data_IF_353888228175
#
_entry.id   IF_353888228175
#
_cell.length_a   1.000
_cell.length_b   1.000
_cell.length_c   1.000
_cell.angle_alpha   90.00
_cell.angle_beta   90.00
_cell.angle_gamma   90.00
#
_symmetry.space_group_name_H-M   'P 1'
#
loop_
_entity.id
_entity.type
_entity.pdbx_description
1 polymer ?
#
# COMPACT_ATOMS: atom_id res chain seq x y z
N UNK A 1 26.30 14.67 11.52
CA UNK A 1 25.77 12.49 11.52
C UNK A 1 24.58 12.54 10.89
N UNK A 2 23.62 12.40 9.85
CA UNK A 2 22.52 12.38 9.50
C UNK A 2 22.39 10.82 10.27
N UNK A 3 21.52 10.28 10.89
CA UNK A 3 20.96 9.04 11.53
C UNK A 3 20.90 8.69 9.94
N UNK A 4 20.55 7.28 10.19
CA UNK A 4 20.39 6.07 8.53
C UNK A 4 18.73 6.38 9.09
N UNK A 5 17.84 6.31 8.29
CA UNK A 5 16.70 6.28 8.09
C UNK A 5 16.35 4.90 8.90
N UNK A 6 15.70 5.40 10.02
CA UNK A 6 15.20 4.04 10.71
C UNK A 6 14.19 3.20 10.30
N UNK A 7 14.75 2.07 9.53
CA UNK A 7 14.19 0.92 9.02
C UNK A 7 13.18 0.56 9.51
N UNK A 8 11.76 0.30 9.40
CA UNK A 8 10.30 0.11 10.07
C UNK A 8 10.71 -1.72 10.11
N UNK A 9 10.62 -2.01 11.88
CA UNK A 9 10.99 -3.33 12.37
C UNK A 9 9.78 -3.50 12.96
N UNK A 10 8.93 -3.10 13.50
CA UNK A 10 7.51 -3.35 14.22
C UNK A 10 6.34 -2.59 13.58
N UNK A 11 5.35 -3.10 13.72
CA UNK A 11 3.82 -2.74 12.98
C UNK A 11 3.52 -1.52 13.25
N UNK A 12 3.65 -0.76 14.55
CA UNK A 12 3.76 0.14 14.71
C UNK A 12 4.16 1.35 13.96
N UNK A 13 5.78 1.00 13.86
CA UNK A 13 6.50 1.75 12.80
C UNK A 13 5.82 1.86 11.03
N UNK A 14 5.57 0.53 11.16
CA UNK A 14 4.71 0.52 9.56
C UNK A 14 3.65 1.45 9.42
N UNK A 15 2.79 1.30 10.62
CA UNK A 15 1.94 2.12 10.91
C UNK A 15 1.64 3.28 10.56
N UNK A 16 2.68 4.01 11.69
CA UNK A 16 3.29 5.29 11.69
C UNK A 16 3.70 5.99 10.61
N UNK A 17 4.48 4.97 9.33
CA UNK A 17 4.88 5.09 8.11
C UNK A 17 3.78 5.75 7.30
N UNK A 18 2.93 4.58 6.87
CA UNK A 18 1.46 4.44 5.93
C UNK A 18 0.93 5.86 6.38
N UNK A 19 0.71 6.47 7.60
CA UNK A 19 -0.25 7.63 8.32
C UNK A 19 0.68 8.27 7.89
N UNK A 20 1.96 8.82 8.06
CA UNK A 20 2.69 9.73 8.10
C UNK A 20 2.34 10.17 6.03
N UNK A 21 2.74 9.20 5.22
CA UNK A 21 2.63 9.32 3.66
C UNK A 21 1.39 10.21 3.55
N UNK A 22 0.23 9.20 4.21
CA UNK A 22 -1.13 9.93 3.61
C UNK A 22 -1.52 10.56 4.39
N UNK A 23 -0.75 11.71 5.28
CA UNK A 23 -1.13 13.01 5.67
C UNK A 23 0.14 14.05 5.36
N UNK A 24 0.95 13.67 5.10
CA UNK A 24 1.61 14.51 4.36
C UNK A 24 2.28 14.22 2.77
N UNK A 25 1.37 13.62 2.26
CA UNK A 25 1.24 13.82 0.58
C UNK A 25 -0.48 14.40 0.06
N UNK A 26 0.01 15.30 -0.51
CA UNK A 26 -1.43 15.97 -0.84
C UNK A 26 -1.78 15.37 -2.03
N UNK A 27 -3.44 15.42 -1.60
CA UNK A 27 -4.81 14.63 -2.50
C UNK A 27 -4.67 13.35 -2.36
N UNK A 28 -3.27 12.23 -1.28
CA UNK A 28 -3.85 11.03 -0.80
C UNK A 28 -5.19 11.08 0.01
N UNK A 29 -6.13 10.07 -0.39
CA UNK A 29 -7.44 10.19 0.23
C UNK A 29 -7.16 9.20 1.77
N UNK A 30 -6.51 7.74 1.33
CA UNK A 30 -6.13 6.78 2.08
C UNK A 30 -5.00 5.97 1.59
N UNK A 31 -4.32 5.44 2.32
CA UNK A 31 -3.30 4.03 1.59
C UNK A 31 -3.54 3.16 1.98
N UNK A 32 -2.96 2.08 1.52
CA UNK A 32 -3.16 0.88 2.36
C UNK A 32 -1.94 -0.10 2.03
N UNK A 33 -1.20 -0.82 2.82
CA UNK A 33 -0.17 -1.81 2.74
C UNK A 33 -1.24 -2.94 2.32
N UNK A 34 -1.22 -3.95 1.42
CA UNK A 34 -1.79 -5.33 1.18
C UNK A 34 -0.96 -6.13 0.87
N UNK A 35 -1.54 -7.35 1.44
CA UNK A 35 -0.61 -8.44 1.26
C UNK A 35 -0.94 -9.14 -0.32
N UNK A 36 0.01 -9.38 -0.89
CA UNK A 36 -0.32 -10.45 -2.37
C UNK A 36 -1.38 -11.34 -2.35
N UNK A 37 -1.90 -12.10 -1.38
CA UNK A 37 -2.87 -13.15 -1.25
C UNK A 37 -4.08 -12.13 -0.61
N UNK A 38 -4.74 -10.66 -0.59
CA UNK A 38 -5.48 -9.70 -0.49
C UNK A 38 -5.95 -9.69 0.86
N UNK A 39 -5.17 -9.94 1.62
CA UNK A 39 -5.31 -9.15 2.98
C UNK A 39 -5.00 -8.34 3.25
N UNK A 40 -5.74 -7.03 4.03
CA UNK A 40 -4.79 -5.74 4.91
C UNK A 40 -3.64 -6.55 5.72
N UNK A 41 -3.08 -5.31 5.62
CA UNK A 41 -1.79 -5.59 6.37
C UNK A 41 -1.71 -4.34 7.33
N UNK A 42 -1.73 -3.17 6.62
CA UNK A 42 -1.94 -2.05 7.07
C UNK A 42 -2.33 -0.94 6.58
N UNK A 43 -3.69 0.30 7.14
CA UNK A 43 -4.57 1.11 6.54
C UNK A 43 -4.02 2.53 7.39
N UNK A 44 -3.87 3.77 6.59
CA UNK A 44 -3.92 4.92 6.56
C UNK A 44 -5.20 5.58 7.38
N UNK A 45 -4.77 5.87 9.13
CA UNK A 45 -6.23 6.68 9.37
C UNK A 45 -6.98 5.84 10.17
N UNK A 46 -7.81 6.87 9.39
CA UNK A 46 -9.30 6.53 10.02
C UNK A 46 -10.22 5.41 8.58
N UNK A 47 -9.16 5.06 7.96
CA UNK A 47 -10.11 3.81 6.81
C UNK A 47 -10.57 2.94 7.75
N UNK A 48 -12.08 2.51 7.73
CA UNK A 48 -12.44 1.99 8.19
C UNK A 48 -12.62 0.33 7.93
N UNK A 49 -12.58 -0.34 8.49
CA UNK A 49 -12.25 -1.41 8.28
C UNK A 49 -12.94 -2.24 7.19
N UNK A 50 -14.25 -1.97 7.34
CA UNK A 50 -15.73 -2.13 6.14
C UNK A 50 -15.11 -1.79 4.86
N UNK A 51 -13.83 -0.67 4.39
CA UNK A 51 -13.22 -0.58 3.11
C UNK A 51 -12.14 -0.89 3.03
N UNK A 52 -10.81 -1.39 3.83
CA UNK A 52 -10.40 -1.72 4.37
C UNK A 52 -9.65 -3.15 3.72
N UNK A 53 -11.17 -4.05 4.33
CA UNK A 53 -11.05 -5.70 3.71
C UNK A 53 -11.35 -5.88 2.12
N UNK A 54 -12.43 -5.38 1.82
CA UNK A 54 -13.00 -5.74 0.66
C UNK A 54 -11.80 -5.02 -0.45
N UNK A 55 -10.87 -3.91 -0.67
CA UNK A 55 -10.34 -3.19 -1.10
C UNK A 55 -8.68 -4.16 -1.02
N UNK A 56 -8.88 -4.50 -0.04
CA UNK A 56 -7.47 -5.82 -0.01
C UNK A 56 -7.56 -7.02 -0.83
N UNK A 57 -9.01 -7.49 -1.10
CA UNK A 57 -9.68 -8.74 -1.11
C UNK A 57 -9.51 -8.46 -3.58
N UNK A 58 -10.01 -6.89 -3.38
CA UNK A 58 -10.09 -6.54 -4.78
C UNK A 58 -8.54 -5.99 -5.40
N UNK A 59 -7.64 -5.80 -4.68
CA UNK A 59 -6.46 -5.65 -5.20
C UNK A 59 -5.86 -7.04 -5.37
N UNK A 60 -5.79 -7.87 -4.82
CA UNK A 60 -5.62 -9.23 -5.13
C UNK A 60 -5.62 -9.90 -6.63
N UNK A 61 -7.14 -9.47 -6.84
CA UNK A 61 -7.84 -9.79 -7.75
C UNK A 61 -7.23 -8.98 -9.33
N UNK A 62 -6.78 -7.79 -9.05
CA UNK A 62 -6.35 -6.74 -9.79
C UNK A 62 -4.78 -6.87 -10.44
N UNK A 63 -3.99 -7.33 -9.49
CA UNK A 63 -2.70 -7.60 -8.97
C UNK A 63 -2.44 -9.27 -10.18
N UNK A 64 -3.51 -10.12 -9.93
CA UNK A 64 -3.86 -11.26 -11.24
C UNK A 64 -3.93 -11.09 -12.59
N UNK A 65 -4.75 -10.22 -12.41
CA UNK A 65 -5.00 -9.39 -14.24
C UNK A 65 -3.99 -8.65 -14.69
N UNK A 66 -3.11 -7.74 -13.63
CA UNK A 66 -2.09 -7.68 -13.67
C UNK A 66 -0.76 -8.16 -14.80
N UNK A 67 -0.75 -9.39 -13.90
CA UNK A 67 0.21 -10.02 -14.04
C UNK A 67 -0.07 -11.01 -15.48
N UNK A 68 -1.26 -11.66 -15.45
CA UNK A 68 -1.96 -12.20 -16.62
C UNK A 68 -1.37 -11.18 -17.96
N UNK A 69 -1.93 -9.88 -17.80
CA UNK A 69 -1.89 -9.10 -18.85
C UNK A 69 0.09 -9.25 -19.41
N UNK A 70 0.59 -8.97 -18.33
CA UNK A 70 2.21 -9.06 -18.58
C UNK A 70 2.80 -10.05 -19.36
N UNK A 71 2.23 -11.47 -18.72
CA UNK A 71 2.75 -12.56 -19.30
C UNK A 71 2.51 -12.60 -20.56
N UNK A 72 0.85 -11.87 -21.04
CA UNK A 72 0.80 -12.08 -22.14
C UNK A 72 1.16 -11.19 -23.48
N UNK A 73 2.37 -10.43 -22.91
CA UNK A 73 2.54 -9.72 -23.93
C UNK A 73 4.22 -9.66 -23.61
N UNK A 74 4.86 -10.58 -23.09
CA UNK A 74 6.15 -11.28 -22.78
C UNK A 74 6.90 -9.95 -21.47
N UNK A 75 6.54 -9.74 -21.25
CA UNK A 75 7.03 -9.13 -19.48
C UNK A 75 6.65 -10.06 -18.38
N UNK A 76 7.89 -9.60 -17.79
CA UNK A 76 7.82 -10.73 -16.37
C UNK A 76 6.78 -10.32 -15.32
N UNK A 77 6.28 -9.21 -14.83
CA UNK A 77 5.49 -8.65 -14.11
C UNK A 77 4.26 -7.07 -14.52
N UNK A 78 3.78 -6.65 -13.50
CA UNK A 78 3.30 -5.86 -13.45
C UNK A 78 3.69 -4.77 -12.06
N UNK A 79 4.14 -4.00 -12.43
CA UNK A 79 4.97 -3.22 -11.41
C UNK A 79 4.01 -1.79 -10.54
N UNK A 80 2.77 -1.56 -11.72
CA UNK A 80 2.08 -0.20 -11.01
C UNK A 80 0.52 -0.53 -12.13
N UNK A 81 -0.51 -0.30 -11.27
CA UNK A 81 -1.69 -0.05 -11.61
C UNK A 81 -2.02 1.13 -11.27
N UNK A 82 -3.12 1.60 -12.34
CA UNK A 82 -3.94 2.96 -12.17
C UNK A 82 -5.09 2.78 -12.67
N UNK A 83 -5.93 3.22 -11.98
CA UNK A 83 -7.59 3.50 -12.31
C UNK A 83 -8.16 4.70 -12.09
N UNK A 84 -8.56 5.31 -13.14
CA UNK A 84 -8.83 6.72 -13.28
C UNK A 84 -10.78 6.57 -13.19
N UNK A 85 -10.93 7.52 -12.30
CA UNK A 85 -12.21 7.61 -11.52
C UNK A 85 -12.73 9.11 -11.97
N UNK A 86 -14.38 9.26 -11.91
CA UNK A 86 -14.98 10.54 -12.09
C UNK A 86 -14.12 11.07 -10.65
N UNK A 87 -14.06 10.54 -9.54
CA UNK A 87 -13.85 11.39 -8.02
C UNK A 87 -12.20 11.35 -7.92
N UNK A 88 -11.79 11.21 -8.85
CA UNK A 88 -10.37 10.53 -8.25
C UNK A 88 -9.37 9.36 -9.08
N UNK A 89 -8.61 9.15 -8.59
CA UNK A 89 -8.26 7.42 -8.80
C UNK A 89 -7.51 6.90 -7.92
N UNK A 90 -7.29 5.27 -7.96
CA UNK A 90 -6.92 4.28 -7.75
C UNK A 90 -5.38 3.73 -8.27
N UNK A 91 -4.49 4.39 -7.08
CA UNK A 91 -2.83 4.17 -7.84
C UNK A 91 -3.07 2.69 -7.21
N UNK A 92 -1.84 1.16 -7.65
CA UNK A 92 -1.43 0.62 -6.87
C UNK A 92 0.24 0.38 -7.08
N UNK A 93 1.25 -0.05 -6.22
CA UNK A 93 2.68 -0.25 -6.71
C UNK A 93 3.03 -1.66 -5.87
N UNK A 94 3.69 -2.15 -6.31
CA UNK A 94 4.19 -3.55 -5.79
C UNK A 94 4.98 -3.15 -4.99
N UNK A 95 5.56 -4.00 -3.41
CA UNK A 95 6.37 -3.99 -2.64
C UNK A 95 7.14 -5.19 -2.58
N UNK A 96 8.15 -5.90 -3.56
CA UNK A 96 8.54 -6.68 -3.95
C UNK A 96 7.46 -7.83 -4.00
N UNK A 97 7.78 -9.24 -3.82
CA UNK A 97 6.72 -10.03 -4.13
C UNK A 97 5.67 -10.43 -3.23
N UNK A 98 5.77 -9.82 -1.64
CA UNK A 98 4.65 -10.07 -0.74
C UNK A 98 3.63 -9.24 -0.49
N UNK A 99 3.93 -8.34 -1.07
CA UNK A 99 2.76 -6.95 -0.87
C UNK A 99 2.36 -5.68 -1.85
N UNK A 100 2.13 -4.98 -2.09
CA UNK A 100 1.84 -3.76 -2.73
C UNK A 100 0.81 -2.42 -1.85
N UNK A 101 1.55 -1.40 -2.27
CA UNK A 101 1.16 0.13 -1.65
C UNK A 101 -0.44 0.72 -2.86
N UNK A 102 -1.57 -0.24 -2.20
CA UNK A 102 -2.78 0.63 -2.52
C UNK A 102 -3.07 2.09 -2.11
N UNK A 103 -3.42 2.94 -3.31
CA UNK A 103 -3.88 4.82 -2.62
C UNK A 103 -4.74 4.81 -3.58
N UNK A 104 -5.57 5.52 -2.65
CA UNK A 104 -6.99 6.18 -3.18
C UNK A 104 -6.75 7.61 -3.37
N UNK A 105 -6.39 8.52 -4.25
CA UNK A 105 -5.98 9.68 -4.74
C UNK A 105 -6.90 10.46 -5.09
N UNK A 106 -7.85 11.57 -4.63
CA UNK A 106 -8.50 12.62 -4.84
C UNK A 106 -8.71 13.20 -6.38
N UNK A 107 -9.76 13.52 -6.92
CA UNK A 107 -9.63 14.65 -7.92
C UNK A 107 -9.03 15.85 -7.91
N UNK A 108 -8.06 16.19 -8.79
CA UNK A 108 -7.07 17.18 -9.07
C UNK A 108 -6.12 17.47 -8.17
N UNK A 109 -5.71 16.37 -7.72
CA UNK A 109 -4.09 15.67 -7.11
C UNK A 109 -3.07 15.89 -8.18
N UNK A 110 -2.12 16.26 -7.58
CA UNK A 110 -0.65 15.99 -8.36
C UNK A 110 0.08 14.59 -8.58
N UNK A 111 -0.52 13.84 -9.24
CA UNK A 111 -0.39 12.10 -9.86
C UNK A 111 1.06 12.16 -9.82
N UNK A 112 1.99 12.74 -10.20
CA UNK A 112 3.47 12.75 -10.09
C UNK A 112 3.73 12.78 -8.92
N UNK A 113 3.58 13.83 -7.83
CA UNK A 113 3.90 13.80 -6.39
C UNK A 113 3.63 12.64 -5.80
N UNK A 114 2.46 12.30 -6.00
CA UNK A 114 1.60 10.94 -5.32
C UNK A 114 3.02 9.95 -5.89
N UNK A 115 2.54 9.62 -6.83
CA UNK A 115 3.54 8.22 -7.02
C UNK A 115 5.24 8.68 -6.87
N UNK A 116 5.70 9.47 -7.03
CA UNK A 116 6.75 9.65 -6.49
C UNK A 116 6.93 9.35 -4.82
N UNK A 117 5.93 9.86 -4.17
CA UNK A 117 6.16 9.75 -2.81
C UNK A 117 5.36 8.10 -2.33
N UNK A 118 4.90 7.19 -3.07
CA UNK A 118 4.59 6.18 -3.29
C UNK A 118 5.78 5.26 -3.59
N UNK A 119 6.83 5.55 -4.73
CA UNK A 119 7.85 5.14 -4.66
C UNK A 119 9.16 4.94 -3.57
N UNK A 120 9.09 6.16 -2.61
CA UNK A 120 9.94 6.28 -1.40
C UNK A 120 9.66 5.86 -0.78
N UNK A 121 8.20 5.93 -0.23
CA UNK A 121 7.25 4.71 0.81
C UNK A 121 7.82 3.04 0.44
N UNK A 122 7.65 2.93 -0.83
CA UNK A 122 7.93 1.49 -1.45
C UNK A 122 9.34 1.30 -1.09
N UNK A 123 10.13 1.86 -1.22
CA UNK A 123 11.97 1.97 -0.93
C UNK A 123 11.87 1.87 0.31
N UNK A 124 11.13 2.18 0.81
CA UNK A 124 11.20 2.28 2.86
C UNK A 124 10.93 0.80 3.71
N UNK A 125 9.79 0.78 3.01
CA UNK A 125 9.09 -1.02 3.14
C UNK A 125 9.51 -1.99 2.72
N UNK A 126 9.70 -1.92 1.57
CA UNK A 126 10.72 -3.31 0.60
C UNK A 126 11.60 -3.58 1.33
N UNK A 127 12.73 -3.06 1.54
CA UNK A 127 13.68 -3.30 2.16
C UNK A 127 13.64 -4.44 3.35
N UNK A 128 12.30 -4.32 4.24
CA UNK A 128 12.15 -4.66 5.58
C UNK A 128 10.94 -5.47 5.67
N UNK A 129 10.14 -5.66 4.86
CA UNK A 129 8.82 -6.24 4.48
C UNK A 129 9.18 -7.87 4.17
N UNK A 130 10.05 -8.64 5.27
CA UNK A 130 10.50 -9.68 5.34
C UNK A 130 9.07 -10.74 5.22
N UNK A 131 8.82 -12.27 5.16
CA UNK A 131 8.03 -13.06 5.50
C UNK A 131 7.54 -13.19 6.87
N UNK A 132 8.71 -13.63 7.61
CA UNK A 132 7.98 -13.32 8.99
C UNK A 132 7.84 -11.75 9.49
N UNK A 133 7.70 -10.44 8.99
CA UNK A 133 7.01 -9.68 9.30
C UNK A 133 5.87 -9.66 9.06
N UNK A 134 5.67 -10.05 7.82
CA UNK A 134 4.54 -9.94 6.97
C UNK A 134 3.41 -10.87 8.24
N UNK A 135 3.96 -11.57 8.70
CA UNK A 135 2.93 -12.78 9.24
C UNK A 135 2.61 -11.86 10.39
N UNK A 136 3.54 -11.42 11.25
CA UNK A 136 3.39 -10.21 12.38
C UNK A 136 2.60 -9.34 12.17
N UNK A 137 2.52 -8.24 10.84
CA UNK A 137 1.83 -7.60 10.26
C UNK A 137 -0.07 -8.48 10.29
N UNK A 138 0.23 -9.58 9.95
CA UNK A 138 -1.13 -10.58 9.96
C UNK A 138 -2.03 -11.10 11.32
N UNK A 139 -0.46 -11.04 12.12
CA UNK A 139 -0.90 -11.66 13.40
C UNK A 139 -1.62 -10.34 14.65
N UNK A 140 -1.35 -9.18 14.12
CA UNK A 140 -1.94 -8.33 14.55
C UNK A 140 -3.38 -8.07 15.07
N UNK A 141 -4.02 -8.56 15.69
CA UNK A 141 -5.54 -8.00 15.68
C UNK A 141 -5.77 -6.82 15.44
N UNK A 142 -6.71 -5.43 14.75
CA UNK A 142 -7.24 -4.84 14.81
C UNK A 142 -8.03 -4.64 16.25
N UNK A 143 -7.28 -5.00 17.44
CA UNK A 143 -8.04 -4.78 18.92
C UNK A 143 -8.14 -2.79 18.90
N UNK A 144 -8.69 -1.94 18.35
CA UNK A 144 -9.68 -1.12 18.45
C UNK A 144 -10.69 -1.26 18.90
N UNK A 145 -10.67 -1.91 19.70
CA UNK A 145 -11.94 -2.10 20.93
C UNK A 145 -12.58 -0.68 21.85
N UNK A 146 -13.47 -0.19 20.95
CA UNK A 146 -14.05 1.07 21.75
C UNK A 146 -14.25 1.09 22.81
N UNK A 147 -13.63 2.13 23.72
CA UNK A 147 -13.88 2.24 24.78
C UNK A 147 -14.57 3.80 25.10
#
# INVERSE_FOLDING_TARGET
MAGAPTQPRTPQEFDWLVNDFATSTPGVAHALIVSSDGLPLIASGEMAADLADPLSALTSGMISLGHNIANQVGEDGCDQIMLKFPAGHFLFMGIGSLAGLAVLVRDGANLGLVAHQMAQLVDSVGHVLTPEIRDDLRGTPTDRGVS
#
